data_IF_874410095649
#
_entry.id   IF_874410095649
#
_cell.length_a   1.000
_cell.length_b   1.000
_cell.length_c   1.000
_cell.angle_alpha   90.00
_cell.angle_beta   90.00
_cell.angle_gamma   90.00
#
_symmetry.space_group_name_H-M   'P 1'
#
loop_
_entity.id
_entity.type
_entity.pdbx_description
1 polymer ?
#
# COMPACT_ATOMS: atom_id res chain seq x y z
N UNK A 1 -23.75 7.37 8.93
CA UNK A 1 -24.40 8.17 8.03
C UNK A 1 -25.22 8.74 8.99
N UNK A 2 -25.37 9.60 8.78
CA UNK A 2 -26.88 10.95 9.06
C UNK A 2 -27.82 10.54 7.50
N UNK A 3 -28.80 11.76 7.87
CA UNK A 3 -30.07 11.27 7.08
C UNK A 3 -29.80 12.04 5.48
N UNK A 4 -28.64 12.90 5.43
CA UNK A 4 -28.32 13.33 4.37
C UNK A 4 -27.17 13.04 3.62
N UNK A 5 -26.82 12.04 4.18
CA UNK A 5 -25.76 10.83 3.91
C UNK A 5 -24.17 11.48 4.28
N UNK A 6 -24.32 12.13 5.20
CA UNK A 6 -23.05 13.10 5.63
C UNK A 6 -21.91 11.45 6.70
N UNK A 7 -20.86 11.41 6.17
CA UNK A 7 -20.15 10.22 7.35
C UNK A 7 -20.40 10.85 8.58
N UNK A 8 -20.90 10.30 9.63
CA UNK A 8 -21.14 10.48 11.08
C UNK A 8 -19.34 9.97 11.98
N UNK A 9 -19.19 9.20 11.52
CA UNK A 9 -17.35 8.90 12.44
C UNK A 9 -16.68 8.15 11.35
N UNK A 10 -15.72 8.40 11.32
CA UNK A 10 -14.28 7.63 10.37
C UNK A 10 -13.43 6.53 11.37
N UNK A 11 -13.88 5.61 11.01
CA UNK A 11 -13.35 4.31 11.86
C UNK A 11 -12.55 3.88 11.54
N UNK A 12 -11.04 4.58 11.36
CA UNK A 12 -10.35 3.87 11.10
C UNK A 12 -9.57 2.27 11.74
N UNK A 13 -8.81 1.34 11.29
CA UNK A 13 -8.55 0.04 11.65
C UNK A 13 -8.88 -0.21 13.00
N UNK A 14 -10.04 -0.52 12.80
CA UNK A 14 -10.95 -0.52 14.36
C UNK A 14 -11.61 -2.33 14.27
N UNK A 15 -11.57 -2.64 15.91
CA UNK A 15 -11.61 -4.29 15.93
C UNK A 15 -13.27 -4.36 15.86
N UNK A 16 -13.61 -5.46 15.06
CA UNK A 16 -15.00 -6.12 14.12
C UNK A 16 -15.85 -5.89 15.84
N UNK A 17 -15.50 -5.74 17.29
CA UNK A 17 -16.67 -5.68 18.35
C UNK A 17 -16.88 -4.06 18.19
N UNK A 18 -15.77 -2.91 18.11
CA UNK A 18 -15.82 -1.71 17.92
C UNK A 18 -17.08 -1.55 16.82
N UNK A 19 -16.83 -1.88 15.48
CA UNK A 19 -17.62 -1.49 14.03
C UNK A 19 -18.90 -1.76 14.70
N UNK A 20 -18.93 -3.07 15.81
CA UNK A 20 -20.50 -3.60 15.88
C UNK A 20 -21.06 -2.57 17.03
N UNK A 21 -20.32 -2.16 17.81
CA UNK A 21 -20.92 -1.11 18.87
C UNK A 21 -20.94 0.03 18.44
N UNK A 22 -20.69 0.59 17.62
CA UNK A 22 -20.54 1.57 16.58
C UNK A 22 -21.72 1.58 15.55
N UNK A 23 -22.32 0.66 15.66
CA UNK A 23 -23.41 0.44 14.86
C UNK A 23 -23.06 0.86 12.75
N UNK A 24 -21.99 0.35 12.79
CA UNK A 24 -21.13 0.41 11.89
C UNK A 24 -21.55 -0.96 10.67
N UNK A 25 -21.90 -2.25 11.47
CA UNK A 25 -21.97 -3.42 10.55
C UNK A 25 -23.23 -3.59 10.65
N UNK A 26 -24.00 -3.89 8.92
CA UNK A 26 -24.87 -3.71 8.43
C UNK A 26 -25.77 -4.79 8.77
N UNK A 27 -27.12 -5.57 8.60
CA UNK A 27 -28.02 -6.73 8.87
C UNK A 27 -26.91 -7.86 8.30
N UNK A 28 -26.78 -7.97 7.20
CA UNK A 28 -25.67 -9.23 6.61
C UNK A 28 -23.92 -9.18 6.95
N UNK A 29 -23.84 -8.63 8.33
CA UNK A 29 -22.72 -8.64 9.09
C UNK A 29 -21.66 -7.94 8.32
N UNK A 30 -21.65 -6.79 7.36
CA UNK A 30 -21.32 -6.14 6.31
C UNK A 30 -20.70 -4.74 6.56
N UNK A 31 -19.36 -4.26 6.77
CA UNK A 31 -18.93 -3.00 6.62
C UNK A 31 -18.81 -2.16 5.30
N UNK A 32 -19.44 -0.65 5.50
CA UNK A 32 -18.47 0.08 4.09
C UNK A 32 -17.08 0.38 4.40
N UNK A 33 -16.42 -0.52 3.20
CA UNK A 33 -14.94 -0.13 3.19
C UNK A 33 -14.44 1.24 2.30
N UNK A 34 -13.66 1.82 3.03
CA UNK A 34 -12.87 2.92 2.05
C UNK A 34 -12.32 2.62 1.00
N UNK A 35 -12.57 2.94 -0.13
CA UNK A 35 -11.30 2.78 -1.11
C UNK A 35 -10.03 3.55 -1.47
N UNK A 36 -9.85 4.40 -0.49
CA UNK A 36 -9.26 5.08 -0.51
C UNK A 36 -9.29 6.25 -2.06
N UNK A 37 -10.07 6.36 -2.49
CA UNK A 37 -10.20 7.52 -3.70
C UNK A 37 -11.81 8.75 -2.64
N UNK A 38 -11.06 9.85 -2.89
CA UNK A 38 -11.53 10.72 -2.49
C UNK A 38 -11.67 12.06 -3.18
N UNK A 39 -12.99 12.48 -3.17
CA UNK A 39 -12.89 13.47 -4.02
C UNK A 39 -13.40 14.93 -3.32
N UNK A 40 -12.13 15.94 -3.60
CA UNK A 40 -11.96 17.32 -2.84
C UNK A 40 -13.22 18.15 -3.60
N UNK A 41 -13.72 19.10 -2.97
CA UNK A 41 -13.80 20.33 -3.88
C UNK A 41 -12.91 21.13 -3.56
N UNK A 42 -12.70 22.37 -5.15
CA UNK A 42 -11.83 23.48 -5.16
C UNK A 42 -11.56 24.41 -3.98
N UNK A 43 -12.61 24.82 -3.45
CA UNK A 43 -12.54 25.47 -1.84
C UNK A 43 -11.74 24.88 -0.78
N UNK A 44 -11.87 23.19 -0.53
CA UNK A 44 -11.67 23.09 0.36
C UNK A 44 -9.88 22.61 0.08
N UNK A 45 -9.54 22.60 -1.48
CA UNK A 45 -8.34 22.43 -1.68
C UNK A 45 -8.01 23.92 -1.71
N UNK A 46 -7.94 24.94 -1.76
CA UNK A 46 -7.67 26.64 -1.82
C UNK A 46 -7.57 26.52 -0.29
N UNK A 47 -8.65 26.08 0.83
CA UNK A 47 -8.19 26.50 2.06
C UNK A 47 -7.20 25.36 2.50
N UNK A 48 -6.78 24.21 2.43
CA UNK A 48 -5.58 23.55 2.86
C UNK A 48 -4.10 24.31 2.07
N UNK A 49 -4.66 24.74 0.95
CA UNK A 49 -3.15 25.58 0.07
C UNK A 49 -2.59 26.32 1.31
N UNK A 50 -3.58 27.01 1.74
CA UNK A 50 -3.38 28.16 2.42
C UNK A 50 -2.20 27.74 3.78
N UNK A 51 -2.08 26.74 4.06
CA UNK A 51 -1.34 25.81 5.21
C UNK A 51 0.09 26.00 4.47
N UNK A 52 0.55 25.66 3.19
CA UNK A 52 1.81 25.50 2.28
C UNK A 52 2.04 26.57 1.69
N UNK A 53 1.10 27.57 1.69
CA UNK A 53 1.25 28.70 0.02
C UNK A 53 2.76 29.45 0.45
N UNK A 54 3.57 29.71 1.32
CA UNK A 54 4.50 30.76 1.73
C UNK A 54 5.82 29.60 2.16
N UNK A 55 7.33 29.77 1.26
CA UNK A 55 8.12 28.75 2.07
C UNK A 55 8.44 28.12 3.24
N UNK A 56 7.44 28.95 5.03
CA UNK A 56 7.80 28.97 5.77
C UNK A 56 7.30 28.16 6.62
N UNK A 57 6.01 28.21 5.68
CA UNK A 57 4.62 27.31 5.88
C UNK A 57 4.66 25.84 5.42
N UNK A 58 5.32 25.62 3.78
CA UNK A 58 5.66 24.80 3.23
C UNK A 58 6.42 23.96 4.17
N UNK A 59 7.99 24.50 4.62
CA UNK A 59 8.92 23.98 5.80
C UNK A 59 8.24 23.64 6.85
N UNK A 60 7.28 23.89 7.65
CA UNK A 60 6.49 23.54 8.46
C UNK A 60 5.55 22.31 8.55
N UNK A 61 4.99 22.01 7.72
CA UNK A 61 3.97 20.87 6.74
C UNK A 61 4.24 19.81 6.45
N UNK A 62 5.80 19.71 5.65
CA UNK A 62 6.29 19.16 4.34
C UNK A 62 7.83 18.60 5.34
N UNK A 63 7.35 17.72 6.35
CA UNK A 63 9.06 17.54 7.15
C UNK A 63 9.32 16.27 7.68
N UNK A 64 10.17 15.62 8.08
CA UNK A 64 10.12 14.23 8.67
C UNK A 64 9.20 14.22 10.47
N UNK A 65 9.70 15.37 10.98
CA UNK A 65 9.03 16.02 12.32
C UNK A 65 7.60 16.03 12.22
N UNK A 66 6.79 16.35 10.94
CA UNK A 66 5.04 16.68 10.90
C UNK A 66 4.46 15.38 9.87
N UNK A 67 4.79 14.44 10.46
CA UNK A 67 4.13 12.99 9.66
C UNK A 67 2.82 13.51 10.04
N UNK A 68 2.22 13.65 8.69
CA UNK A 68 0.45 13.38 8.79
C UNK A 68 -0.22 12.35 8.08
N UNK A 69 -0.72 11.72 8.48
CA UNK A 69 -2.01 10.81 7.88
C UNK A 69 -2.98 10.85 7.08
N UNK A 70 -3.21 10.43 5.99
CA UNK A 70 -3.94 11.12 4.74
C UNK A 70 -5.72 10.18 6.00
N UNK A 71 -5.95 9.49 6.31
CA UNK A 71 -6.56 9.10 7.14
C UNK A 71 -7.24 9.85 8.43
N UNK A 72 -5.97 9.65 9.04
CA UNK A 72 -6.43 9.53 10.65
C UNK A 72 -6.42 11.48 10.76
N UNK A 73 -5.40 12.31 10.00
CA UNK A 73 -5.55 13.65 9.53
C UNK A 73 -6.17 14.20 9.23
N UNK A 74 -6.61 13.79 7.97
CA UNK A 74 -7.29 14.68 6.86
C UNK A 74 -8.81 14.08 6.96
N UNK A 75 -9.02 12.88 6.88
CA UNK A 75 -10.16 12.39 6.78
C UNK A 75 -11.22 12.42 8.03
N UNK A 76 -10.17 12.04 9.30
CA UNK A 76 -11.20 12.32 10.73
C UNK A 76 -11.76 13.62 10.63
N UNK A 77 -11.20 14.55 10.32
CA UNK A 77 -12.00 15.68 10.94
C UNK A 77 -13.31 16.14 9.81
N UNK A 78 -13.22 15.92 8.65
CA UNK A 78 -13.98 15.92 8.40
C UNK A 78 -15.93 15.05 8.54
N UNK A 79 -15.56 14.11 9.30
CA UNK A 79 -16.81 13.53 9.99
C UNK A 79 -17.42 14.54 11.05
N UNK A 80 -18.53 14.18 11.28
CA UNK A 80 -19.39 15.03 11.79
C UNK A 80 -19.56 15.33 12.92
N UNK A 81 -19.11 13.98 13.63
CA UNK A 81 -19.67 13.74 15.02
C UNK A 81 -18.21 13.65 15.52
N UNK A 82 -17.07 13.43 14.68
CA UNK A 82 -15.54 13.98 15.72
C UNK A 82 -15.45 15.19 16.05
N UNK A 83 -14.86 15.07 17.29
CA UNK A 83 -14.24 16.25 18.55
C UNK A 83 -12.52 16.46 18.16
N UNK A 84 -12.28 17.43 18.97
CA UNK A 84 -10.93 17.86 18.55
C UNK A 84 -10.09 17.04 19.92
N UNK A 85 -11.14 16.80 20.70
CA UNK A 85 -9.98 16.20 21.74
C UNK A 85 -10.32 14.34 21.68
N UNK A 86 -11.19 13.99 20.30
CA UNK A 86 -10.83 12.57 20.03
C UNK A 86 -10.00 12.44 19.19
N UNK A 87 -9.74 13.88 17.78
CA UNK A 87 -8.56 13.52 17.45
C UNK A 87 -7.54 13.71 17.78
N UNK A 88 -7.24 14.24 18.75
CA UNK A 88 -5.86 14.29 19.63
C UNK A 88 -5.48 12.55 20.11
N UNK A 89 -6.39 12.00 20.46
CA UNK A 89 -5.99 10.65 21.03
C UNK A 89 -5.77 9.26 19.88
N UNK A 90 -6.20 9.80 19.03
CA UNK A 90 -6.41 9.27 17.58
C UNK A 90 -4.49 9.13 17.44
N UNK A 91 -4.28 7.78 17.54
CA UNK A 91 -2.33 7.32 17.25
C UNK A 91 -2.30 8.03 15.94
N UNK A 92 -1.44 8.80 15.86
CA UNK A 92 -0.56 9.67 14.45
C UNK A 92 -0.29 8.08 13.65
N UNK A 93 0.35 8.39 12.33
CA UNK A 93 1.27 7.53 11.97
C UNK A 93 3.08 7.79 12.27
N UNK A 94 3.11 8.70 12.64
CA UNK A 94 4.32 9.23 12.98
C UNK A 94 5.09 9.60 14.62
N UNK A 95 5.80 9.87 15.13
CA UNK A 95 6.25 9.66 16.70
C UNK A 95 5.87 11.20 17.26
N UNK A 96 4.76 11.55 18.15
CA UNK A 96 4.48 12.68 18.76
C UNK A 96 5.22 13.48 18.39
N UNK A 97 5.48 14.77 18.07
CA UNK A 97 6.37 15.86 18.17
C UNK A 97 5.03 17.33 18.63
N UNK A 98 6.25 18.70 18.95
CA UNK A 98 5.00 19.39 18.54
C UNK A 98 4.64 19.80 17.19
N UNK A 99 5.35 19.91 16.90
CA UNK A 99 5.27 20.36 15.21
C UNK A 99 4.24 19.53 14.63
N UNK A 100 4.63 18.39 14.54
CA UNK A 100 3.31 17.41 14.58
C UNK A 100 1.92 17.88 14.91
N UNK A 101 1.82 18.30 16.48
CA UNK A 101 0.70 18.62 16.92
C UNK A 101 0.62 19.95 16.45
N UNK A 102 0.81 21.30 16.31
CA UNK A 102 0.37 22.03 15.30
C UNK A 102 0.07 22.11 14.16
N UNK A 103 0.57 21.56 13.03
CA UNK A 103 0.40 20.86 12.21
C UNK A 103 -1.37 20.28 11.93
N UNK A 104 -1.80 18.91 12.65
CA UNK A 104 -2.88 18.73 13.43
C UNK A 104 -4.00 19.75 13.56
N UNK A 105 -3.71 20.41 14.35
CA UNK A 105 -4.62 21.52 14.72
C UNK A 105 -4.93 22.32 13.50
N UNK A 106 -4.09 22.96 13.08
CA UNK A 106 -4.20 23.77 11.98
C UNK A 106 -4.59 23.09 10.43
N UNK A 107 -4.85 21.60 10.75
CA UNK A 107 -5.39 20.91 9.80
C UNK A 107 -6.94 20.77 10.19
N UNK A 108 -6.93 20.16 11.41
CA UNK A 108 -8.62 19.85 12.14
C UNK A 108 -9.04 21.82 11.81
N UNK A 109 -8.13 22.31 11.74
CA UNK A 109 -9.09 24.15 11.86
C UNK A 109 -9.90 24.22 10.28
N UNK A 110 -9.13 23.94 9.45
CA UNK A 110 -9.36 24.12 8.24
C UNK A 110 -10.28 23.15 7.39
N UNK A 111 -10.34 22.00 7.79
CA UNK A 111 -11.53 20.75 7.61
C UNK A 111 -12.86 20.78 8.14
N UNK A 112 -12.49 21.12 9.52
CA UNK A 112 -13.53 21.09 10.19
C UNK A 112 -15.24 21.92 9.75
N UNK A 113 -14.65 22.73 9.27
CA UNK A 113 -15.63 23.88 8.07
C UNK A 113 -16.54 22.62 6.80
N UNK A 114 -15.61 21.77 6.72
CA UNK A 114 -16.92 20.80 5.53
C UNK A 114 -17.04 19.41 6.10
N UNK A 115 -17.61 18.39 5.54
CA UNK A 115 -18.62 17.35 5.81
C UNK A 115 -18.45 16.79 4.91
N UNK A 116 -17.95 15.32 4.87
CA UNK A 116 -17.39 14.23 3.92
C UNK A 116 -18.66 13.23 3.93
N UNK A 117 -19.16 13.04 2.41
CA UNK A 117 -20.24 12.66 1.70
C UNK A 117 -19.95 11.23 1.62
N UNK A 118 -20.53 9.97 2.16
CA UNK A 118 -19.79 8.87 1.84
C UNK A 118 -20.83 8.52 -0.16
N UNK A 119 -20.20 8.19 -1.06
CA UNK A 119 -20.69 7.78 -2.21
C UNK A 119 -20.43 6.28 -2.26
N UNK A 120 -21.81 5.84 -2.02
CA UNK A 120 -21.28 3.84 -2.28
C UNK A 120 -21.33 3.65 -3.37
N UNK A 121 -20.72 2.30 -3.72
CA UNK A 121 -20.22 1.94 -5.02
C UNK A 121 -20.58 0.93 -4.79
N UNK A 122 -22.01 0.13 -5.49
CA UNK A 122 -22.71 -1.39 -5.40
C UNK A 122 -23.11 -1.59 -6.62
N UNK A 123 -23.13 -2.78 -7.08
CA UNK A 123 -22.29 -3.83 -6.46
C UNK A 123 -20.84 -3.63 -7.27
N UNK A 124 -19.72 -3.59 -6.43
CA UNK A 124 -18.03 -3.61 -6.23
C UNK A 124 -17.88 -4.39 -5.71
N UNK A 125 -16.03 -4.79 -6.49
CA UNK A 125 -15.26 -5.57 -5.41
C UNK A 125 -13.86 -4.71 -5.53
N UNK A 126 -13.39 -4.83 -4.12
CA UNK A 126 -12.39 -4.38 -4.12
C UNK A 126 -10.99 -4.80 -3.62
N UNK A 127 -10.14 -4.96 -4.62
CA UNK A 127 -8.50 -5.79 -4.76
C UNK A 127 -7.92 -4.28 -3.87
N UNK A 128 -6.98 -4.98 -3.14
CA UNK A 128 -5.47 -4.30 -2.09
C UNK A 128 -4.46 -4.99 -1.97
N UNK A 129 -4.08 -4.64 -2.64
CA UNK A 129 -2.13 -4.79 -3.00
C UNK A 129 -1.59 -4.10 -1.65
N UNK A 130 -1.18 -4.19 -0.47
CA UNK A 130 -0.70 -3.73 0.60
C UNK A 130 1.13 -4.26 0.74
N UNK A 131 1.42 -5.53 0.40
CA UNK A 131 2.52 -5.73 0.28
C UNK A 131 2.64 -6.56 -0.85
N UNK A 132 4.24 -7.00 -0.89
CA UNK A 132 4.81 -7.64 -2.39
C UNK A 132 4.30 -9.01 -1.97
N UNK A 133 4.16 -9.58 -1.03
CA UNK A 133 2.97 -10.89 -0.74
C UNK A 133 2.28 -10.94 -1.18
N UNK A 134 1.09 -10.26 -0.57
CA UNK A 134 -0.13 -9.78 -1.41
C UNK A 134 -0.14 -9.89 -3.23
N UNK A 135 0.79 -9.08 -3.62
CA UNK A 135 0.62 -9.06 -5.12
C UNK A 135 0.75 -10.29 -5.72
N UNK A 136 2.00 -11.22 -4.63
CA UNK A 136 2.73 -12.41 -5.77
C UNK A 136 1.29 -13.18 -5.58
N UNK A 137 0.75 -13.44 -4.35
CA UNK A 137 -0.34 -14.44 -4.28
C UNK A 137 -1.59 -14.21 -5.17
N UNK A 138 -1.76 -12.87 -5.19
CA UNK A 138 -2.68 -12.92 -6.15
C UNK A 138 -2.60 -13.18 -7.68
N UNK A 139 -1.00 -12.94 -8.15
CA UNK A 139 -1.00 -13.05 -9.86
C UNK A 139 -0.55 -14.89 -9.89
N UNK A 140 -0.22 -15.63 -8.54
CA UNK A 140 -0.12 -16.80 -8.99
C UNK A 140 -1.43 -17.81 -8.43
N UNK A 141 -2.02 -17.68 -7.19
CA UNK A 141 -3.05 -17.77 -6.92
C UNK A 141 -4.12 -17.87 -6.74
N UNK A 142 -4.55 -16.23 -6.39
CA UNK A 142 -5.54 -15.66 -6.03
C UNK A 142 -6.34 -15.19 -7.65
N UNK A 143 -5.91 -14.93 -8.44
CA UNK A 143 -5.96 -14.43 -9.85
C UNK A 143 -7.48 -15.31 -10.96
N UNK A 144 -7.35 -16.14 -10.21
CA UNK A 144 -8.36 -17.02 -10.95
C UNK A 144 -9.76 -16.63 -10.02
N UNK A 145 -9.98 -15.99 -9.18
CA UNK A 145 -11.08 -15.26 -8.40
C UNK A 145 -11.54 -14.21 -8.88
N UNK A 146 -10.58 -13.05 -10.16
CA UNK A 146 -11.12 -12.32 -10.12
C UNK A 146 -11.22 -12.68 -12.28
N UNK A 147 -11.38 -13.72 -12.72
CA UNK A 147 -11.87 -14.23 -13.72
C UNK A 147 -12.60 -13.61 -14.11
N UNK A 148 -13.75 -12.80 -14.20
CA UNK A 148 -15.01 -11.82 -13.92
C UNK A 148 -13.84 -10.32 -14.53
N UNK A 149 -13.21 -10.16 -14.55
CA UNK A 149 -12.30 -9.12 -14.72
C UNK A 149 -11.33 -8.98 -16.02
N UNK A 150 -11.95 -10.53 -16.66
CA UNK A 150 -10.80 -11.35 -17.65
C UNK A 150 -9.54 -11.15 -17.09
N UNK A 151 -9.38 -11.21 -16.01
CA UNK A 151 -8.14 -11.76 -15.44
C UNK A 151 -7.57 -13.14 -15.51
N UNK A 152 -6.62 -13.61 -16.24
CA UNK A 152 -5.97 -15.10 -16.31
C UNK A 152 -4.67 -14.96 -15.71
N UNK A 153 -3.75 -15.99 -15.33
CA UNK A 153 -2.74 -16.59 -15.51
C UNK A 153 -2.32 -16.85 -16.92
N UNK A 154 -1.46 -15.89 -17.31
CA UNK A 154 -0.41 -16.41 -18.38
C UNK A 154 0.79 -17.10 -17.84
N UNK A 155 1.18 -18.25 -19.00
CA UNK A 155 2.10 -18.83 -18.73
C UNK A 155 2.89 -19.03 -19.85
N UNK A 156 4.23 -18.95 -19.82
CA UNK A 156 5.02 -18.78 -21.20
C UNK A 156 6.27 -19.32 -20.68
N UNK A 157 6.76 -20.68 -21.07
CA UNK A 157 7.76 -21.29 -20.63
C UNK A 157 7.78 -22.67 -20.76
N UNK A 158 9.02 -23.24 -20.65
CA UNK A 158 9.29 -24.51 -20.78
C UNK A 158 9.10 -25.61 -19.38
N UNK A 159 9.14 -24.63 -18.51
CA UNK A 159 8.83 -25.59 -16.79
C UNK A 159 7.71 -26.41 -16.80
N UNK A 160 6.78 -27.35 -17.09
CA UNK A 160 5.59 -27.81 -17.04
C UNK A 160 5.14 -28.18 -15.57
N UNK A 161 5.70 -28.29 -14.42
CA UNK A 161 4.71 -28.52 -13.24
C UNK A 161 5.01 -27.61 -12.31
N UNK A 162 5.20 -26.54 -12.03
CA UNK A 162 5.22 -25.26 -10.81
C UNK A 162 4.27 -24.30 -10.98
N UNK A 163 3.44 -24.11 -10.09
CA UNK A 163 2.39 -23.03 -9.50
C UNK A 163 3.74 -21.60 -9.87
N UNK A 164 3.31 -21.45 -11.31
CA UNK A 164 4.38 -19.73 -11.08
C UNK A 164 3.15 -18.74 -12.16
N UNK A 165 3.50 -17.69 -12.38
CA UNK A 165 2.69 -17.11 -13.04
C UNK A 165 3.93 -15.76 -13.81
N UNK A 166 3.88 -15.94 -15.23
CA UNK A 166 4.84 -15.16 -16.37
C UNK A 166 3.61 -13.96 -16.78
N UNK A 167 4.57 -12.77 -16.82
CA UNK A 167 3.73 -11.67 -17.29
C UNK A 167 4.89 -11.24 -18.60
N UNK A 168 5.07 -11.41 -19.66
CA UNK A 168 6.20 -10.25 -20.54
C UNK A 168 7.30 -11.20 -20.18
N UNK A 169 7.52 -12.16 -20.00
CA UNK A 169 8.61 -13.01 -18.85
C UNK A 169 9.07 -13.87 -20.11
N UNK A 170 10.18 -14.32 -20.53
CA UNK A 170 11.23 -15.52 -20.92
C UNK A 170 11.45 -16.06 -19.77
N UNK A 171 11.37 -18.15 -19.93
CA UNK A 171 12.36 -18.52 -19.24
C UNK A 171 13.13 -19.50 -20.31
N UNK A 172 13.96 -19.59 -20.60
CA UNK A 172 14.62 -20.49 -21.93
C UNK A 172 14.91 -22.14 -21.11
N UNK A 173 14.79 -22.89 -22.19
CA UNK A 173 14.98 -24.33 -21.97
C UNK A 173 16.38 -24.48 -20.68
N UNK A 174 16.24 -25.80 -20.13
CA UNK A 174 17.21 -26.05 -19.12
C UNK A 174 17.04 -25.07 -17.70
N UNK A 175 16.26 -24.16 -17.78
CA UNK A 175 16.23 -23.25 -16.31
C UNK A 175 14.74 -23.51 -15.43
N UNK A 176 14.98 -23.95 -14.36
CA UNK A 176 13.61 -24.12 -13.33
C UNK A 176 13.05 -23.42 -13.04
N UNK A 177 11.99 -22.68 -12.49
CA UNK A 177 10.94 -22.58 -11.94
C UNK A 177 10.37 -22.80 -10.90
N UNK A 178 10.40 -22.67 -9.51
CA UNK A 178 9.96 -23.12 -8.65
C UNK A 178 8.51 -22.61 -8.38
N UNK A 179 7.41 -23.26 -7.31
CA UNK A 179 6.44 -22.53 -7.36
C UNK A 179 5.83 -21.49 -6.50
N UNK A 180 5.24 -20.80 -6.82
CA UNK A 180 4.80 -19.19 -6.51
C UNK A 180 5.49 -18.28 -6.84
N UNK A 181 6.42 -18.40 -8.02
CA UNK A 181 6.87 -17.34 -8.62
C UNK A 181 6.00 -16.45 -9.16
N UNK A 182 6.66 -15.18 -9.25
CA UNK A 182 5.75 -14.64 -9.90
C UNK A 182 7.15 -13.31 -10.84
N UNK A 183 6.95 -13.51 -12.18
CA UNK A 183 7.97 -12.86 -13.20
C UNK A 183 7.44 -11.85 -14.01
N UNK A 184 7.64 -10.68 -14.39
CA UNK A 184 7.12 -9.55 -15.22
C UNK A 184 8.57 -8.91 -15.65
N UNK A 185 8.42 -8.82 -17.24
CA UNK A 185 9.73 -8.10 -17.87
C UNK A 185 11.14 -8.62 -18.07
N UNK A 186 11.60 -9.69 -17.70
CA UNK A 186 12.20 -10.46 -16.97
C UNK A 186 12.39 -11.62 -17.99
N UNK A 187 13.71 -12.01 -18.03
CA UNK A 187 14.77 -12.86 -18.75
C UNK A 187 15.42 -14.13 -17.87
N UNK A 188 15.37 -15.63 -18.07
CA UNK A 188 15.81 -16.28 -17.15
C UNK A 188 16.20 -17.15 -18.01
N UNK A 189 17.38 -17.76 -18.09
CA UNK A 189 18.92 -18.24 -19.21
C UNK A 189 19.62 -18.85 -18.46
N UNK A 190 20.56 -19.52 -19.19
CA UNK A 190 21.80 -20.57 -19.12
C UNK A 190 21.29 -21.24 -17.64
N UNK A 191 20.25 -22.22 -18.02
CA UNK A 191 20.28 -22.84 -16.71
C UNK A 191 19.79 -22.56 -15.27
N UNK A 192 19.58 -21.24 -15.10
CA UNK A 192 18.84 -20.83 -13.92
C UNK A 192 17.69 -20.80 -13.05
N UNK A 193 17.77 -21.36 -11.29
CA UNK A 193 16.63 -21.81 -11.14
C UNK A 193 16.14 -20.82 -10.35
N UNK A 194 14.65 -20.61 -10.07
CA UNK A 194 14.67 -19.98 -9.56
C UNK A 194 13.83 -19.95 -8.28
N UNK A 195 14.22 -20.10 -6.95
CA UNK A 195 13.34 -20.60 -6.00
C UNK A 195 11.85 -20.26 -5.61
N UNK A 196 11.29 -20.86 -4.50
CA UNK A 196 9.89 -21.06 -4.54
C UNK A 196 9.41 -19.50 -3.75
N UNK A 197 8.19 -18.94 -4.52
CA UNK A 197 7.84 -17.59 -4.08
C UNK A 197 8.80 -16.35 -4.05
N UNK A 198 9.42 -16.28 -5.41
CA UNK A 198 10.44 -15.36 -5.16
C UNK A 198 9.25 -14.40 -6.93
N UNK A 199 9.92 -13.15 -6.47
CA UNK A 199 9.38 -12.02 -7.70
C UNK A 199 10.64 -11.61 -8.18
N UNK A 200 10.45 -11.59 -9.70
CA UNK A 200 11.40 -10.73 -10.82
C UNK A 200 10.62 -9.76 -11.21
N UNK A 201 11.57 -8.70 -11.35
CA UNK A 201 10.58 -7.47 -12.17
C UNK A 201 11.80 -7.02 -12.89
N UNK A 202 11.74 -6.59 -14.59
CA UNK A 202 13.00 -6.18 -15.03
C UNK A 202 14.27 -6.79 -15.05
N UNK A 203 14.46 -7.66 -14.81
CA UNK A 203 15.93 -8.60 -14.37
C UNK A 203 16.21 -9.54 -15.36
N UNK A 204 17.18 -10.07 -15.78
CA UNK A 204 17.93 -10.72 -16.61
C UNK A 204 18.67 -11.92 -15.76
N UNK A 205 18.15 -13.15 -15.23
CA UNK A 205 18.76 -14.08 -14.46
C UNK A 205 19.74 -15.28 -15.38
N UNK A 206 20.98 -15.18 -15.34
CA UNK A 206 21.45 -16.19 -16.04
C UNK A 206 22.88 -16.78 -15.21
N UNK A 207 22.54 -18.30 -15.44
CA UNK A 207 23.22 -19.16 -14.76
C UNK A 207 23.17 -19.30 -13.46
N UNK A 208 22.42 -18.68 -12.01
CA UNK A 208 22.33 -18.69 -11.03
C UNK A 208 21.49 -19.11 -10.40
N UNK A 209 21.15 -19.81 -9.08
CA UNK A 209 20.59 -19.99 -8.61
C UNK A 209 19.92 -18.78 -7.32
N UNK A 210 18.49 -18.30 -7.63
CA UNK A 210 17.71 -17.28 -6.82
C UNK A 210 17.32 -17.84 -5.45
N UNK A 211 17.56 -17.70 -4.50
CA UNK A 211 16.46 -18.50 -3.17
C UNK A 211 15.23 -18.16 -3.23
N UNK A 212 14.36 -18.69 -1.99
CA UNK A 212 12.96 -18.66 -2.38
C UNK A 212 12.67 -17.32 -1.35
N UNK A 213 11.25 -17.02 -1.88
CA UNK A 213 10.72 -15.78 -1.01
C UNK A 213 11.91 -14.37 -1.09
N UNK A 214 12.43 -13.91 -2.36
CA UNK A 214 13.56 -13.24 -2.51
C UNK A 214 12.58 -11.99 -3.85
N UNK A 215 12.63 -10.94 -4.00
CA UNK A 215 12.08 -9.74 -4.69
C UNK A 215 13.79 -9.44 -5.50
N UNK A 216 13.36 -9.52 -6.79
CA UNK A 216 14.73 -8.89 -7.76
C UNK A 216 13.92 -7.76 -8.77
N UNK A 217 14.00 -6.68 -8.51
CA UNK A 217 13.74 -5.94 -8.95
C UNK A 217 14.80 -4.62 -9.49
N UNK A 218 15.08 -4.23 -11.23
CA UNK A 218 15.82 -3.76 -11.35
C UNK A 218 14.89 -2.18 -11.82
N UNK A 219 15.60 -1.07 -11.74
CA UNK A 219 15.27 0.34 -11.90
C UNK A 219 16.64 1.06 -12.77
N UNK A 220 15.49 1.98 -13.78
CA UNK A 220 16.68 2.40 -14.74
C UNK A 220 16.83 3.61 -13.95
N UNK A 221 17.80 4.15 -13.66
CA UNK A 221 18.24 5.42 -13.03
C UNK A 221 18.20 6.54 -14.50
N UNK A 222 18.31 7.97 -13.66
CA UNK A 222 18.55 9.01 -14.94
C UNK A 222 19.69 9.65 -15.54
N UNK A 223 20.53 8.71 -14.94
CA UNK A 223 22.19 9.14 -15.97
C UNK A 223 22.28 7.59 -17.03
N UNK A 224 20.89 6.69 -16.66
CA UNK A 224 20.83 5.62 -17.81
C UNK A 224 21.47 4.02 -17.33
N UNK A 225 22.42 4.25 -16.06
CA UNK A 225 22.06 3.54 -15.48
C UNK A 225 20.87 2.21 -14.69
N UNK A 226 21.35 0.89 -14.13
CA UNK A 226 20.44 0.26 -13.77
C UNK A 226 20.77 -0.23 -12.56
N UNK A 227 20.29 -0.49 -11.52
CA UNK A 227 20.40 -0.73 -10.12
C UNK A 227 19.38 -1.81 -9.84
N UNK A 228 19.90 -2.74 -10.08
CA UNK A 228 19.38 -4.11 -9.04
C UNK A 228 18.95 -4.50 -7.81
N UNK A 229 17.97 -3.70 -7.42
CA UNK A 229 17.31 -3.86 -5.63
C UNK A 229 17.12 -5.72 -5.61
N UNK A 230 17.76 -5.94 -4.18
CA UNK A 230 17.34 -7.41 -3.75
C UNK A 230 16.93 -7.36 -2.57
N UNK A 231 15.77 -7.96 -2.47
CA UNK A 231 14.94 -8.05 -0.61
C UNK A 231 14.13 -9.18 -0.62
N UNK A 232 13.62 -9.05 0.70
CA UNK A 232 12.85 -10.46 0.80
C UNK A 232 11.27 -10.29 0.79
N UNK A 233 10.56 -10.74 0.17
CA UNK A 233 9.19 -11.10 -0.22
C UNK A 233 8.71 -10.42 0.66
N UNK A 234 8.98 -10.72 2.34
CA UNK A 234 8.12 -10.48 3.50
C UNK A 234 8.89 -9.38 4.39
N UNK A 235 10.00 -8.53 3.62
CA UNK A 235 10.37 -7.46 3.46
C UNK A 235 9.59 -6.43 4.23
N UNK A 236 9.49 -5.50 5.12
CA UNK A 236 8.81 -4.43 5.27
C UNK A 236 9.75 -3.21 5.47
N UNK A 237 9.85 -2.74 3.97
CA UNK A 237 10.81 -1.26 3.91
C UNK A 237 10.42 0.00 4.94
N UNK A 238 8.96 -0.06 5.44
CA UNK A 238 8.39 1.07 6.21
C UNK A 238 9.16 0.99 7.56
N UNK A 239 9.09 -0.22 7.90
CA UNK A 239 9.90 -0.52 9.54
C UNK A 239 11.14 0.01 9.21
N UNK A 240 12.02 -0.09 8.25
CA UNK A 240 13.77 -0.39 8.29
C UNK A 240 14.04 1.04 7.91
N UNK A 241 14.91 1.40 9.29
CA UNK A 241 15.42 3.16 8.95
C UNK A 241 17.11 2.60 8.84
N UNK A 242 17.37 2.74 7.32
CA UNK A 242 18.77 2.56 6.70
C UNK A 242 19.56 3.58 7.72
N UNK A 243 19.15 4.62 8.22
CA UNK A 243 20.05 5.62 9.17
C UNK A 243 20.54 4.96 10.87
N UNK A 244 21.36 4.15 11.18
CA UNK A 244 21.48 4.41 12.49
C UNK A 244 21.13 3.14 13.27
N UNK A 245 19.78 2.63 12.50
CA UNK A 245 19.27 1.02 13.68
C UNK A 245 19.84 -0.21 12.63
N UNK A 246 19.15 -1.13 13.30
CA UNK A 246 18.90 -2.45 12.86
C UNK A 246 18.26 -2.41 11.75
N UNK A 247 18.61 -3.07 10.49
CA UNK A 247 17.52 -3.48 9.39
C UNK A 247 17.18 -4.68 9.46
N UNK A 248 15.60 -5.13 9.43
CA UNK A 248 14.98 -6.39 8.68
C UNK A 248 15.36 -7.02 7.59
N UNK A 249 15.93 -8.13 6.95
CA UNK A 249 15.71 -7.87 5.49
C UNK A 249 16.07 -9.55 5.12
N UNK A 250 15.19 -10.45 4.65
CA UNK A 250 15.38 -11.67 4.10
C UNK A 250 14.93 -12.44 5.50
N UNK A 251 14.16 -12.05 6.35
CA UNK A 251 14.17 -12.64 7.63
C UNK A 251 14.62 -12.75 8.81
N UNK A 252 15.94 -11.78 8.62
CA UNK A 252 16.98 -12.14 9.36
C UNK A 252 17.30 -10.17 9.62
N UNK A 253 17.72 -10.08 11.18
CA UNK A 253 18.19 -8.33 11.77
C UNK A 253 19.34 -8.48 11.33
N UNK A 254 19.66 -7.99 10.38
CA UNK A 254 20.94 -7.06 10.35
C UNK A 254 21.62 -5.58 11.31
N UNK A 255 22.55 -5.50 11.84
CA UNK A 255 23.23 -4.43 12.36
C UNK A 255 24.01 -3.43 11.32
#
# INVERSE_FOLDING_TARGET
>A
MDEQGNVGEFLHKQTVETLTSRGAVNAQGKVDIDTGAVLFSADLLADLYTLVDTPAKFAAFVNDRARLSFYGDFLYPLASRSTLEQFYREKPDGSFTEELHACRTAVWQVLRKYRMRLLRLAPASFIHFGTTHELRTLMTDGVSAYSFLDWKKCVSGCCSSANYALNNAMVEEGCCIHDDCYLEDSHVMGGAIIGSGTVLSHVTVSGKNIPANVVLHSLKLTDGRFVTRIYGVADNPKECTFLGGSMAAFGNVWD
#
